data_IF_447557193948
#
_entry.id   IF_447557193948
#
_cell.length_a   1.000
_cell.length_b   1.000
_cell.length_c   1.000
_cell.angle_alpha   90.00
_cell.angle_beta   90.00
_cell.angle_gamma   90.00
#
_symmetry.space_group_name_H-M   'P 1'
#
loop_
_entity.id
_entity.type
_entity.pdbx_description
1 polymer ?
#
# COMPACT_ATOMS: atom_id res chain seq x y z
N UNK A 1 -20.27 -6.61 -5.61
CA UNK A 1 -19.83 -5.56 -5.05
C UNK A 1 -20.79 -4.20 -4.41
N UNK A 2 -21.45 -3.52 -5.49
CA UNK A 2 -22.33 -2.31 -5.48
C UNK A 2 -23.04 -3.07 -4.18
N UNK A 3 -23.76 -3.64 -4.17
CA UNK A 3 -24.73 -3.86 -3.19
C UNK A 3 -24.07 -3.79 -1.53
N UNK A 4 -22.53 -4.85 -1.28
CA UNK A 4 -21.83 -4.60 -0.33
C UNK A 4 -21.18 -3.36 0.13
N UNK A 5 -20.72 -2.44 -1.23
CA UNK A 5 -20.64 -0.78 -0.58
C UNK A 5 -21.77 -0.25 -0.07
N UNK A 6 -22.84 -0.47 -0.34
CA UNK A 6 -24.37 0.06 0.11
C UNK A 6 -24.43 -0.33 1.57
N UNK A 7 -23.85 -1.43 1.86
CA UNK A 7 -24.17 -1.70 3.20
C UNK A 7 -22.78 -0.97 4.02
N UNK A 8 -21.10 -1.49 3.46
CA UNK A 8 -20.55 -0.96 4.43
C UNK A 8 -19.30 -0.17 3.15
N UNK A 9 -18.58 0.72 3.93
CA UNK A 9 -17.18 1.58 3.05
C UNK A 9 -16.41 0.49 3.47
N UNK A 10 -16.06 0.05 4.76
CA UNK A 10 -15.17 -0.88 5.19
C UNK A 10 -15.63 -2.24 5.54
N UNK A 11 -15.69 -3.31 4.87
CA UNK A 11 -16.06 -4.35 4.96
C UNK A 11 -15.35 -4.91 6.20
N UNK A 12 -14.32 -4.69 6.23
CA UNK A 12 -13.17 -5.43 7.07
C UNK A 12 -12.07 -4.66 7.73
N UNK A 13 -12.04 -4.57 9.08
CA UNK A 13 -11.19 -3.57 9.83
C UNK A 13 -9.83 -3.78 9.07
N UNK A 14 -8.88 -2.47 9.18
CA UNK A 14 -7.35 -2.97 8.86
C UNK A 14 -6.75 -3.62 9.55
N UNK A 15 -5.75 -4.67 8.79
CA UNK A 15 -5.35 -5.75 9.70
C UNK A 15 -4.39 -6.21 8.40
N UNK A 16 -3.52 -7.33 9.33
CA UNK A 16 -2.13 -7.94 8.33
C UNK A 16 -3.07 -9.22 8.45
N UNK A 17 -2.48 -9.93 7.22
CA UNK A 17 -2.99 -10.83 6.82
C UNK A 17 -1.95 -12.26 7.42
N UNK A 18 -2.54 -13.02 7.88
CA UNK A 18 -1.53 -14.32 8.70
C UNK A 18 -0.73 -14.91 7.54
N UNK A 19 0.22 -15.51 8.25
CA UNK A 19 1.16 -16.48 6.76
C UNK A 19 0.70 -17.44 6.56
N UNK A 20 -0.11 -18.32 7.51
CA UNK A 20 -0.44 -19.28 7.40
C UNK A 20 -1.20 -19.98 6.08
N UNK A 21 -0.67 -21.10 5.98
CA UNK A 21 -0.88 -21.91 4.72
C UNK A 21 -1.02 -21.24 3.11
N UNK A 22 0.27 -21.33 2.85
CA UNK A 22 0.68 -21.09 1.33
C UNK A 22 1.18 -22.33 1.26
N UNK A 23 0.61 -23.28 0.30
CA UNK A 23 1.24 -24.04 -0.23
C UNK A 23 2.75 -23.43 -0.84
N UNK A 24 3.51 -24.02 0.33
CA UNK A 24 5.29 -23.39 -0.53
C UNK A 24 5.37 -24.28 -1.22
N UNK A 25 5.37 -23.88 -2.55
CA UNK A 25 5.70 -24.59 -3.51
C UNK A 25 6.96 -25.30 -3.48
N UNK A 26 7.06 -26.42 -3.25
CA UNK A 26 8.76 -26.83 -2.76
C UNK A 26 9.40 -27.11 -4.07
N UNK A 27 9.62 -25.48 -4.61
CA UNK A 27 11.23 -24.70 -4.85
C UNK A 27 11.87 -24.69 -4.41
N UNK A 28 12.94 -24.50 -5.22
CA UNK A 28 14.37 -24.29 -3.94
C UNK A 28 14.83 -22.54 -4.39
N UNK A 29 13.62 -22.01 -3.88
CA UNK A 29 13.88 -20.61 -3.55
C UNK A 29 15.19 -20.03 -3.14
N UNK A 30 15.94 -19.23 -3.42
CA UNK A 30 17.07 -18.75 -2.79
C UNK A 30 16.69 -17.80 -1.86
N UNK A 31 15.31 -16.87 -2.34
CA UNK A 31 15.39 -15.74 -0.59
C UNK A 31 14.16 -17.21 -0.05
N UNK A 32 14.34 -16.63 1.15
CA UNK A 32 12.95 -17.52 2.56
C UNK A 32 11.62 -16.13 2.12
N UNK A 33 10.54 -16.69 2.16
CA UNK A 33 9.41 -16.20 2.33
C UNK A 33 9.69 -14.54 2.92
N UNK A 34 10.15 -14.82 4.06
CA UNK A 34 10.35 -13.27 4.86
C UNK A 34 11.20 -12.06 4.12
N UNK A 35 12.15 -13.00 3.59
CA UNK A 35 12.90 -11.93 2.68
C UNK A 35 12.71 -11.52 0.99
N UNK A 36 11.59 -12.48 0.62
CA UNK A 36 11.19 -11.54 -0.59
C UNK A 36 9.95 -11.00 -0.07
N UNK A 37 9.10 -10.84 1.01
CA UNK A 37 8.16 -9.85 1.86
C UNK A 37 8.79 -8.50 1.85
N UNK A 38 9.97 -8.58 2.59
CA UNK A 38 10.96 -7.48 2.99
C UNK A 38 11.28 -6.48 1.83
N UNK A 39 11.62 -7.44 0.93
CA UNK A 39 12.43 -6.66 -0.13
C UNK A 39 11.47 -6.01 -1.45
N UNK A 40 10.33 -6.88 -1.58
CA UNK A 40 9.20 -6.50 -2.42
C UNK A 40 8.16 -5.17 -1.58
N UNK A 41 8.28 -5.37 -0.23
CA UNK A 41 7.43 -4.50 0.58
C UNK A 41 8.33 -2.92 0.31
N UNK A 42 9.11 -3.09 0.44
CA UNK A 42 10.83 -2.07 0.56
C UNK A 42 10.69 -1.13 -1.24
N UNK A 43 10.89 -2.32 -2.13
CA UNK A 43 10.55 -1.54 -3.71
C UNK A 43 9.17 -1.21 -3.62
N UNK A 44 8.25 -2.26 -3.36
CA UNK A 44 6.27 -1.22 -3.40
C UNK A 44 6.59 0.57 -3.08
N UNK A 45 7.02 0.04 -1.82
CA UNK A 45 7.79 1.53 -1.09
C UNK A 45 7.85 2.43 -1.56
N UNK A 46 9.16 2.09 -2.47
CA UNK A 46 9.79 3.31 -3.77
C UNK A 46 9.24 3.34 -4.82
N UNK A 47 8.29 2.71 -5.07
CA UNK A 47 7.65 2.79 -6.49
C UNK A 47 6.62 3.63 -6.38
N UNK A 48 5.73 4.28 -5.71
CA UNK A 48 5.13 5.77 -4.81
C UNK A 48 5.75 6.98 -5.45
N UNK A 49 6.07 6.91 -5.96
CA UNK A 49 7.02 8.82 -6.33
C UNK A 49 6.05 9.83 -6.17
N UNK A 50 4.56 10.01 -6.92
CA UNK A 50 3.63 10.42 -6.69
C UNK A 50 2.66 10.12 -6.51
N UNK A 51 1.81 11.82 -5.59
CA UNK A 51 0.03 10.87 -4.86
C UNK A 51 -0.53 10.88 -5.61
N UNK A 52 -0.61 10.14 -7.00
CA UNK A 52 -1.61 9.73 -7.59
C UNK A 52 -2.67 8.33 -7.37
N UNK A 53 -3.72 8.74 -7.25
CA UNK A 53 -4.82 7.45 -6.75
C UNK A 53 -4.99 6.85 -8.30
N UNK A 54 -4.89 7.28 -9.02
CA UNK A 54 -5.34 6.99 -10.58
C UNK A 54 -4.40 5.63 -10.68
N UNK A 55 -3.04 5.71 -10.77
CA UNK A 55 -2.21 5.07 -11.15
C UNK A 55 -1.36 4.14 -9.71
N UNK A 56 -1.67 3.99 -8.62
CA UNK A 56 -1.22 3.55 -7.81
C UNK A 56 0.06 1.86 -8.22
N UNK A 57 1.05 1.99 -7.61
CA UNK A 57 1.94 0.80 -8.31
C UNK A 57 1.77 -0.30 -7.39
N UNK A 58 1.86 -1.45 -7.52
CA UNK A 58 1.82 -2.38 -7.09
C UNK A 58 3.04 -3.73 -7.80
N UNK A 59 3.68 -4.36 -6.71
CA UNK A 59 4.52 -5.14 -7.55
C UNK A 59 4.84 -6.60 -6.85
N UNK A 60 5.47 -7.42 -7.05
CA UNK A 60 6.35 -8.99 -6.78
C UNK A 60 7.47 -8.99 -7.18
N UNK A 61 8.31 -10.16 -6.64
CA UNK A 61 9.49 -10.49 -7.09
C UNK A 61 9.90 -12.06 -7.59
N UNK A 62 9.92 -12.44 -8.73
CA UNK A 62 9.89 -13.57 -9.06
C UNK A 62 11.94 -13.95 -9.20
N UNK A 63 12.01 -15.15 -8.50
CA UNK A 63 13.31 -15.69 -8.95
C UNK A 63 13.29 -16.50 -10.46
N UNK A 64 14.13 -15.84 -11.26
CA UNK A 64 14.86 -16.43 -12.19
C UNK A 64 15.68 -17.50 -12.41
N UNK A 65 15.58 -18.76 -11.60
CA UNK A 65 17.03 -19.71 -11.80
C UNK A 65 17.70 -19.48 -12.72
N UNK A 66 17.42 -20.17 -14.18
CA UNK A 66 18.41 -20.05 -15.55
C UNK A 66 19.34 -18.70 -15.44
N UNK A 67 18.85 -17.34 -14.80
CA UNK A 67 19.80 -16.12 -14.91
C UNK A 67 20.12 -16.06 -13.47
N UNK A 68 20.13 -17.41 -12.36
CA UNK A 68 20.32 -16.08 -11.31
C UNK A 68 19.49 -15.05 -11.00
N UNK A 69 18.97 -14.56 -11.75
CA UNK A 69 18.06 -13.15 -11.43
C UNK A 69 16.99 -12.92 -10.68
N UNK A 70 16.42 -11.27 -9.88
CA UNK A 70 14.97 -11.75 -9.88
C UNK A 70 14.78 -10.82 -10.62
N UNK A 71 13.66 -10.71 -11.34
CA UNK A 71 12.01 -9.98 -12.03
C UNK A 71 11.36 -9.32 -10.60
N UNK A 72 11.80 -7.93 -10.71
CA UNK A 72 10.73 -7.32 -10.13
C UNK A 72 9.33 -6.67 -11.12
N UNK A 73 8.32 -7.41 -11.00
CA UNK A 73 6.93 -7.69 -11.90
C UNK A 73 6.35 -6.05 -11.73
N UNK A 74 6.06 -5.50 -12.04
CA UNK A 74 5.97 -4.17 -11.77
C UNK A 74 3.85 -4.02 -12.91
N UNK A 75 3.43 -3.45 -11.94
CA UNK A 75 1.91 -3.08 -12.55
C UNK A 75 1.39 -1.52 -12.08
N UNK A 76 0.67 -0.97 -12.48
CA UNK A 76 -0.24 0.61 -11.63
C UNK A 76 -1.64 0.16 -11.90
N UNK A 77 -2.64 0.60 -11.58
CA UNK A 77 -4.00 0.29 -11.90
C UNK A 77 -4.55 1.75 -13.00
N UNK A 78 -5.18 0.83 -14.25
CA UNK A 78 -5.65 1.03 -14.97
C UNK A 78 -6.97 1.05 -15.07
N UNK A 79 -7.58 1.96 -16.31
CA UNK A 79 -8.61 1.82 -16.60
C UNK A 79 -9.31 1.83 -17.89
N UNK A 80 -8.16 1.77 -19.11
CA UNK A 80 -7.75 1.63 -20.62
C UNK A 80 -6.67 1.35 -20.40
N UNK A 81 -6.47 0.23 -21.11
CA UNK A 81 -4.95 -0.33 -21.74
C UNK A 81 -3.83 0.22 -21.26
N UNK A 82 -3.84 1.74 -22.22
CA UNK A 82 -2.72 2.41 -22.59
C UNK A 82 -2.49 3.36 -21.08
N UNK A 83 -3.16 3.53 -20.01
CA UNK A 83 -3.51 4.14 -19.17
C UNK A 83 -2.35 3.81 -18.22
N UNK A 84 -1.76 5.07 -17.56
CA UNK A 84 -0.69 5.16 -16.70
C UNK A 84 0.82 4.42 -17.70
N UNK A 85 0.80 4.29 -18.61
CA UNK A 85 2.13 3.65 -19.52
C UNK A 85 3.36 4.42 -19.19
N UNK A 86 3.45 5.53 -19.34
CA UNK A 86 4.32 7.10 -18.92
C UNK A 86 4.88 6.73 -17.83
N UNK A 87 3.85 6.42 -16.56
CA UNK A 87 4.08 5.95 -14.95
C UNK A 87 5.10 4.81 -14.78
N UNK A 88 4.71 3.77 -15.59
CA UNK A 88 5.17 2.24 -15.93
C UNK A 88 6.40 2.68 -15.90
N UNK A 89 6.97 3.45 -16.91
CA UNK A 89 8.43 3.28 -17.68
C UNK A 89 9.26 4.36 -16.87
N UNK A 90 8.79 5.76 -16.59
CA UNK A 90 9.29 6.21 -15.35
C UNK A 90 9.64 5.54 -14.11
N UNK A 91 8.76 4.45 -13.83
CA UNK A 91 9.36 4.05 -12.48
C UNK A 91 10.75 3.23 -12.66
N UNK A 92 10.08 1.85 -14.28
CA UNK A 92 10.69 1.36 -14.54
C UNK A 92 12.66 1.64 -14.42
N UNK A 93 12.79 2.91 -15.20
CA UNK A 93 13.66 3.73 -15.41
C UNK A 93 14.17 4.53 -14.01
N UNK A 94 13.84 4.55 -12.99
CA UNK A 94 14.32 4.98 -11.75
C UNK A 94 14.90 4.04 -10.91
N UNK A 95 14.04 2.91 -10.59
CA UNK A 95 13.83 1.85 -10.11
C UNK A 95 15.52 0.96 -10.49
N UNK A 96 15.98 0.72 -12.17
CA UNK A 96 16.70 0.57 -12.64
C UNK A 96 18.13 1.40 -12.54
N UNK A 97 17.64 2.69 -12.30
CA UNK A 97 19.21 3.43 -11.81
C UNK A 97 19.46 3.42 -10.05
N UNK A 98 18.39 2.51 -9.61
CA UNK A 98 18.90 2.09 -7.90
C UNK A 98 19.52 0.58 -8.58
N UNK A 99 18.89 -0.05 -9.36
CA UNK A 99 19.94 -1.78 -9.77
C UNK A 99 21.05 -1.60 -10.24
N UNK A 100 21.38 -0.73 -11.33
CA UNK A 100 22.43 -0.14 -11.56
C UNK A 100 23.43 -0.61 -10.27
N UNK A 101 23.23 0.68 -9.54
CA UNK A 101 24.48 0.80 -8.23
C UNK A 101 24.50 -0.14 -7.74
N UNK A 102 23.28 -1.30 -7.33
CA UNK A 102 23.38 -2.84 -6.89
C UNK A 102 24.20 -3.60 -7.43
N UNK A 103 23.96 -3.63 -8.66
CA UNK A 103 24.98 -4.40 -9.41
C UNK A 103 26.55 -4.39 -9.61
N UNK A 104 26.77 -2.89 -9.00
CA UNK A 104 28.64 -2.75 -8.91
C UNK A 104 29.32 -3.32 -7.52
N UNK A 105 27.83 -3.88 -6.82
CA UNK A 105 28.50 -4.32 -5.42
C UNK A 105 29.66 -5.43 -5.70
N UNK A 106 30.65 -5.67 -5.69
CA UNK A 106 31.68 -6.56 -5.24
C UNK A 106 31.62 -6.84 -3.58
N UNK A 107 32.82 -8.34 -3.15
CA UNK A 107 32.83 -8.44 -1.96
C UNK A 107 33.93 -7.77 -1.39
N UNK A 108 34.62 -7.12 -1.92
CA UNK A 108 35.56 -6.32 -0.88
C UNK A 108 35.25 -4.25 -1.26
N UNK A 109 34.14 -3.89 -1.81
CA UNK A 109 34.43 -2.55 -1.56
C UNK A 109 33.85 -2.04 -0.34
N UNK A 110 34.34 -0.72 -0.03
CA UNK A 110 34.50 0.01 1.22
C UNK A 110 32.61 0.03 1.39
N UNK A 111 31.89 -0.70 2.26
CA UNK A 111 30.71 -0.54 3.03
C UNK A 111 29.96 0.61 2.81
N UNK A 112 30.37 2.02 3.44
CA UNK A 112 29.82 2.99 3.70
C UNK A 112 29.50 3.81 2.20
N UNK A 113 30.25 3.94 1.15
CA UNK A 113 30.01 4.66 0.27
C UNK A 113 29.17 4.52 -0.56
N UNK A 114 29.06 3.41 -0.94
CA UNK A 114 27.99 2.31 -1.95
C UNK A 114 26.87 2.38 -1.25
N UNK A 115 26.41 2.24 0.38
CA UNK A 115 25.39 2.31 0.91
C UNK A 115 24.79 3.52 0.51
N UNK A 116 25.81 4.76 0.86
CA UNK A 116 25.78 6.03 0.83
C UNK A 116 25.06 6.67 -0.78
N UNK A 117 25.68 5.62 -1.96
CA UNK A 117 25.36 6.13 -3.44
C UNK A 117 23.59 5.53 -3.26
N UNK A 118 23.21 4.40 -2.99
CA UNK A 118 22.44 3.74 -3.07
C UNK A 118 20.83 4.99 -2.10
N UNK A 119 21.49 5.11 -1.28
CA UNK A 119 20.85 6.10 -0.29
C UNK A 119 20.31 7.13 -0.99
N UNK A 120 21.10 8.47 -1.52
CA UNK A 120 21.08 9.24 -2.79
C UNK A 120 20.41 9.02 -4.04
N UNK A 121 20.40 8.02 -4.35
CA UNK A 121 19.18 7.65 -5.52
C UNK A 121 18.38 7.34 -5.07
N UNK A 122 17.60 6.75 -4.21
CA UNK A 122 16.50 6.82 -3.28
C UNK A 122 15.86 7.88 -3.10
N UNK A 123 16.54 8.84 -2.40
CA UNK A 123 16.23 10.19 -1.96
C UNK A 123 15.57 10.93 -3.22
N UNK A 124 16.54 11.16 -4.53
CA UNK A 124 16.77 11.34 -5.64
C UNK A 124 15.03 11.11 -6.31
N UNK A 125 14.87 9.76 -6.43
CA UNK A 125 13.80 9.17 -6.65
C UNK A 125 12.64 9.84 -6.27
N UNK A 126 12.78 9.61 -4.96
CA UNK A 126 11.61 9.80 -3.87
C UNK A 126 11.51 11.23 -3.11
N UNK A 127 12.28 11.98 -3.58
CA UNK A 127 12.22 13.41 -3.09
C UNK A 127 11.14 14.55 -3.07
N UNK A 128 9.73 14.39 -4.27
CA UNK A 128 8.73 14.64 -4.48
C UNK A 128 7.99 14.06 -3.19
N UNK A 129 7.82 12.71 -2.49
CA UNK A 129 7.17 12.34 -1.67
C UNK A 129 7.44 12.42 -0.20
N UNK A 130 8.88 12.63 -0.16
CA UNK A 130 9.55 13.09 1.09
C UNK A 130 8.63 14.30 1.23
N UNK A 131 9.33 15.51 0.51
CA UNK A 131 8.71 16.89 0.83
C UNK A 131 7.24 16.61 0.94
N UNK A 132 6.60 16.21 0.05
CA UNK A 132 5.15 16.16 0.80
C UNK A 132 5.05 15.44 1.84
N UNK A 133 5.45 14.35 2.24
CA UNK A 133 5.64 13.88 3.70
C UNK A 133 5.89 14.67 4.79
N UNK A 134 7.03 15.90 4.38
CA UNK A 134 7.28 16.43 5.62
C UNK A 134 7.19 17.93 5.15
N UNK A 135 5.70 17.87 4.40
CA UNK A 135 4.76 19.41 4.15
C UNK A 135 5.50 20.57 3.78
N UNK A 136 6.49 20.47 3.27
CA UNK A 136 7.51 21.79 2.97
C UNK A 136 6.29 21.91 1.36
N UNK A 137 5.78 20.86 0.89
CA UNK A 137 5.47 20.86 -0.45
C UNK A 137 3.12 21.15 -0.12
N UNK A 138 2.51 22.38 -0.50
CA UNK A 138 0.95 22.39 -0.47
C UNK A 138 0.69 21.62 -1.11
N UNK A 139 -0.89 20.29 -0.68
CA UNK A 139 -1.75 20.27 -1.91
C UNK A 139 -2.22 21.08 -1.91
N UNK A 140 -2.40 21.21 -3.56
CA UNK A 140 -3.78 22.31 -3.90
C UNK A 140 -5.10 22.17 -3.36
N UNK A 141 -5.40 21.05 -2.73
CA UNK A 141 -6.77 21.21 -2.50
C UNK A 141 -6.75 20.76 -0.67
N UNK A 142 -5.89 20.52 0.00
CA UNK A 142 -6.14 21.03 1.58
C UNK A 142 -5.57 22.19 2.39
N UNK A 143 -6.61 22.19 3.77
CA UNK A 143 -5.54 23.18 4.72
C UNK A 143 -4.56 22.80 4.96
N UNK A 144 -3.63 24.23 4.72
CA UNK A 144 -2.43 23.85 5.02
C UNK A 144 -1.98 23.37 6.96
N UNK A 145 -1.52 22.11 6.54
CA UNK A 145 -1.31 21.36 8.15
C UNK A 145 0.22 22.05 8.13
N UNK A 146 0.55 21.94 9.75
CA UNK A 146 1.81 22.07 10.00
C UNK A 146 2.57 21.31 9.58
N UNK A 147 4.02 22.54 9.16
CA UNK A 147 5.55 21.39 8.80
C UNK A 147 5.88 20.76 10.04
N UNK A 148 6.53 19.57 9.19
CA UNK A 148 7.41 19.18 10.33
C UNK A 148 7.98 19.50 11.25
N UNK A 149 8.92 20.76 11.28
CA UNK A 149 9.69 21.50 11.92
C UNK A 149 8.71 22.14 13.33
N UNK A 150 7.56 22.50 12.97
CA UNK A 150 6.48 22.90 13.65
C UNK A 150 5.83 22.24 14.84
N UNK A 151 5.94 20.89 13.68
CA UNK A 151 5.08 19.88 14.93
C UNK A 151 6.54 19.42 16.20
N UNK A 152 8.13 19.24 15.47
CA UNK A 152 8.76 18.87 16.27
C UNK A 152 8.88 20.17 17.95
N UNK A 153 9.07 21.08 17.34
CA UNK A 153 9.18 22.64 18.08
C UNK A 153 7.79 22.24 19.39
N UNK A 154 6.93 22.13 18.86
CA UNK A 154 5.54 21.87 19.83
C UNK A 154 5.61 20.64 21.05
N UNK A 155 6.17 19.68 20.60
CA UNK A 155 6.57 18.27 20.87
C UNK A 155 8.03 18.61 22.08
N UNK A 156 8.85 19.55 21.67
CA UNK A 156 9.99 19.51 22.39
C UNK A 156 9.50 20.36 23.72
N UNK A 157 8.72 21.91 23.16
CA UNK A 157 7.98 22.57 24.21
C UNK A 157 7.09 21.82 25.64
N UNK A 158 6.21 20.78 25.01
CA UNK A 158 5.61 20.27 25.95
C UNK A 158 6.59 19.06 26.40
N UNK A 159 7.14 18.29 26.05
CA UNK A 159 7.68 17.34 27.14
C UNK A 159 8.96 18.29 27.51
N UNK A 160 9.38 19.42 27.80
CA UNK A 160 10.69 20.61 28.08
C UNK A 160 9.16 20.62 29.57
N UNK A 161 8.21 21.22 29.42
CA UNK A 161 7.31 21.26 30.61
C UNK A 161 6.90 19.79 31.68
N UNK A 162 6.67 18.99 31.10
CA UNK A 162 6.34 17.87 31.74
C UNK A 162 7.81 17.22 32.11
N UNK A 163 8.65 17.16 31.64
CA UNK A 163 10.09 16.73 32.23
C UNK A 163 10.32 17.80 33.45
N UNK A 164 9.96 18.93 33.29
CA UNK A 164 10.62 19.77 34.66
C UNK A 164 9.60 19.43 36.36
N UNK A 165 8.87 18.85 36.13
CA UNK A 165 8.12 17.65 37.34
C UNK A 165 8.23 16.49 37.49
N UNK A 166 9.60 16.03 36.25
CA UNK A 166 9.54 14.51 36.67
C UNK A 166 11.30 14.39 36.42
N UNK A 167 12.57 14.25 37.41
CA UNK A 167 13.38 14.16 37.33
C UNK A 167 14.36 13.36 36.00
N UNK A 168 15.25 14.46 35.45
CA UNK A 168 15.31 14.38 34.00
C UNK A 168 15.71 12.77 32.99
N UNK A 169 14.84 12.05 32.54
CA UNK A 169 14.64 11.31 31.90
C UNK A 169 15.43 11.34 30.42
N UNK A 170 16.75 10.67 30.57
CA UNK A 170 17.65 10.51 29.42
C UNK A 170 16.85 10.57 28.18
N UNK A 171 15.46 9.47 28.28
CA UNK A 171 15.23 9.75 27.02
C UNK A 171 14.59 10.85 26.07
N UNK A 172 14.10 11.73 27.23
CA UNK A 172 13.64 13.43 26.68
C UNK A 172 14.93 14.21 26.35
N UNK A 173 15.79 14.03 26.95
CA UNK A 173 17.10 15.10 26.74
C UNK A 173 17.35 14.77 24.96
N UNK A 174 17.93 12.83 24.93
CA UNK A 174 18.19 12.60 23.26
C UNK A 174 16.89 13.00 22.19
N UNK A 175 15.98 12.65 22.69
CA UNK A 175 14.95 13.16 21.96
C UNK A 175 15.22 14.46 21.72
N UNK A 176 15.14 15.84 22.33
CA UNK A 176 15.57 17.03 22.37
C UNK A 176 16.68 17.31 21.33
N UNK A 177 17.90 16.70 21.63
CA UNK A 177 18.86 17.26 21.25
C UNK A 177 18.70 16.29 19.57
N UNK A 178 18.34 15.53 19.40
CA UNK A 178 17.57 14.51 17.53
C UNK A 178 16.66 15.78 16.94
N UNK A 179 16.07 15.91 17.96
CA UNK A 179 14.61 16.51 17.14
C UNK A 179 15.31 18.30 16.47
N UNK A 180 15.95 18.85 17.52
CA UNK A 180 16.89 20.06 17.44
C UNK A 180 17.53 20.37 16.05
N UNK A 181 18.52 19.06 15.84
CA UNK A 181 18.99 18.63 14.77
C UNK A 181 18.32 18.43 13.57
N UNK A 182 17.32 18.10 13.79
CA UNK A 182 16.08 17.43 12.33
C UNK A 182 15.71 19.08 12.06
N UNK A 183 15.15 19.80 13.16
CA UNK A 183 15.03 20.89 12.40
C UNK A 183 16.11 22.20 11.93
N UNK A 184 16.87 21.81 12.45
CA UNK A 184 18.50 22.95 11.52
C UNK A 184 18.27 22.35 10.31
N UNK A 185 18.42 20.99 10.37
CA UNK A 185 18.75 20.38 8.54
C UNK A 185 17.08 20.69 7.79
N UNK A 186 15.92 20.64 8.41
CA UNK A 186 14.87 21.26 8.01
C UNK A 186 15.01 22.55 7.18
N UNK A 187 15.54 23.72 8.37
CA UNK A 187 16.08 25.04 8.08
C UNK A 187 16.67 25.35 6.75
N UNK A 188 17.87 24.28 7.33
CA UNK A 188 18.68 24.32 5.62
C UNK A 188 18.53 23.92 4.62
N UNK A 189 17.52 23.28 4.48
CA UNK A 189 16.88 22.60 2.95
C UNK A 189 15.65 23.38 2.58
N UNK A 190 15.04 24.69 3.65
CA UNK A 190 14.13 25.45 2.98
C UNK A 190 15.13 26.50 2.56
N UNK A 191 15.90 26.49 2.83
CA UNK A 191 16.91 27.75 2.50
C UNK A 191 17.61 27.71 1.27
N UNK A 192 18.32 26.70 1.04
CA UNK A 192 19.44 25.81 -0.28
C UNK A 192 18.44 25.08 -1.05
N UNK A 193 17.70 24.42 -0.46
CA UNK A 193 16.81 23.40 -1.67
C UNK A 193 17.81 22.46 -2.65
N UNK A 194 18.50 22.01 -2.09
CA UNK A 194 19.87 21.41 -2.98
C UNK A 194 19.41 19.55 -2.27
N UNK A 195 19.78 18.80 -3.19
CA UNK A 195 19.81 17.57 -2.92
C UNK A 195 20.16 16.87 -1.86
N UNK A 196 21.39 17.33 -1.67
CA UNK A 196 22.38 17.06 -0.33
C UNK A 196 21.76 17.62 0.85
N UNK A 197 20.88 18.47 1.09
CA UNK A 197 20.09 19.25 2.58
C UNK A 197 19.14 18.05 2.38
N UNK A 198 18.53 17.61 1.57
CA UNK A 198 17.59 17.03 1.78
C UNK A 198 18.03 15.10 2.45
N UNK A 199 19.29 15.32 1.96
CA UNK A 199 19.67 13.82 2.03
C UNK A 199 20.23 13.90 3.34
N UNK A 200 20.65 14.85 3.92
CA UNK A 200 21.38 15.43 5.14
C UNK A 200 19.64 15.26 6.45
N UNK A 201 18.57 15.62 5.78
CA UNK A 201 17.22 16.32 6.81
C UNK A 201 16.99 14.49 6.90
N UNK A 202 16.40 13.42 5.64
CA UNK A 202 16.07 12.64 5.53
C UNK A 202 16.87 11.29 6.77
N UNK A 203 18.77 11.29 6.38
CA UNK A 203 19.49 10.55 7.29
C UNK A 203 19.35 11.25 9.07
N UNK A 204 19.18 12.64 9.19
CA UNK A 204 18.51 13.27 10.52
C UNK A 204 17.52 12.43 11.27
N UNK A 205 16.21 12.93 10.07
CA UNK A 205 15.30 11.79 10.93
C UNK A 205 14.94 10.11 10.99
N UNK A 206 16.10 10.01 10.69
CA UNK A 206 16.61 8.45 10.98
C UNK A 206 16.95 8.02 11.84
N UNK A 207 17.88 9.04 12.32
CA UNK A 207 18.32 8.97 13.57
C UNK A 207 17.23 9.43 14.97
N UNK A 208 16.71 10.07 14.28
CA UNK A 208 15.53 10.88 15.57
C UNK A 208 14.42 9.41 15.52
N UNK A 209 14.43 8.41 14.85
CA UNK A 209 13.76 6.96 14.76
C UNK A 209 14.33 6.41 15.76
N UNK A 210 16.07 6.41 15.62
CA UNK A 210 17.00 5.22 16.17
C UNK A 210 17.01 5.86 17.91
N UNK A 211 16.59 6.46 18.57
CA UNK A 211 16.03 7.21 19.89
C UNK A 211 15.73 5.85 20.64
N UNK A 212 14.49 5.27 19.96
CA UNK A 212 13.69 3.69 21.10
C UNK A 212 12.28 4.02 20.17
N UNK A 213 11.68 3.93 21.60
CA UNK A 213 10.20 4.17 22.00
C UNK A 213 9.63 5.64 21.49
N UNK A 214 9.43 6.06 19.93
CA UNK A 214 9.26 7.35 19.90
C UNK A 214 7.69 7.62 20.14
N UNK A 215 7.01 6.32 20.20
CA UNK A 215 5.17 6.44 20.51
C UNK A 215 5.30 6.38 22.13
N UNK A 216 6.05 5.74 22.84
CA UNK A 216 5.75 5.66 24.33
C UNK A 216 5.91 7.30 24.77
N UNK A 217 7.62 7.85 24.08
CA UNK A 217 8.03 9.02 24.64
C UNK A 217 6.68 10.19 24.38
N UNK A 218 6.18 10.20 22.65
CA UNK A 218 4.86 10.69 23.14
C UNK A 218 3.54 10.70 23.90
N UNK A 219 3.24 9.68 24.14
CA UNK A 219 2.32 8.91 25.24
C UNK A 219 2.60 9.82 26.68
N UNK A 220 3.58 10.07 26.54
CA UNK A 220 4.05 11.32 28.31
C UNK A 220 3.69 12.19 27.95
N UNK A 221 3.19 13.02 26.98
CA UNK A 221 2.84 14.66 26.88
C UNK A 221 1.43 13.98 26.68
N UNK A 222 0.67 15.25 27.50
CA UNK A 222 -0.29 15.44 28.00
C UNK A 222 -1.97 16.09 26.89
N UNK A 223 -2.58 15.77 26.70
CA UNK A 223 -3.73 16.00 25.60
C UNK A 223 -3.81 17.75 25.55
N UNK A 224 -4.09 18.18 26.43
CA UNK A 224 -3.58 19.89 26.75
C UNK A 224 -2.83 20.44 25.99
N UNK A 225 -1.05 19.74 26.43
CA UNK A 225 0.17 20.03 26.02
C UNK A 225 -0.05 19.99 24.13
N UNK A 226 -0.41 18.77 23.70
CA UNK A 226 -0.35 17.91 22.87
C UNK A 226 -1.50 17.64 22.16
N UNK A 227 -2.41 17.73 21.32
CA UNK A 227 -2.90 16.74 20.22
C UNK A 227 -2.92 15.52 20.02
N UNK A 228 -3.57 14.39 20.25
CA UNK A 228 -3.48 13.30 19.84
C UNK A 228 -3.21 12.53 18.60
N UNK A 229 -3.70 13.38 17.86
CA UNK A 229 -3.65 13.49 16.16
C UNK A 229 -2.05 14.11 16.31
N UNK A 230 -1.75 14.83 16.22
CA UNK A 230 -0.73 15.61 16.56
C UNK A 230 0.57 14.66 16.74
N UNK A 231 0.56 14.16 17.74
CA UNK A 231 1.13 13.37 18.25
C UNK A 231 2.05 11.87 17.20
N UNK A 232 0.18 11.27 16.98
CA UNK A 232 0.31 10.16 16.07
C UNK A 232 1.13 10.65 14.71
N UNK A 233 0.69 12.12 14.35
CA UNK A 233 1.27 12.78 12.98
C UNK A 233 2.56 12.47 12.85
N UNK A 234 3.10 13.08 14.14
CA UNK A 234 4.67 13.00 14.76
C UNK A 234 5.29 11.74 14.31
N UNK A 235 4.87 10.91 14.94
CA UNK A 235 5.35 9.49 14.82
C UNK A 235 5.28 8.90 13.47
N UNK A 236 4.16 9.03 12.94
CA UNK A 236 4.04 8.71 11.48
C UNK A 236 4.85 9.18 10.39
N UNK A 237 5.03 10.35 10.69
CA UNK A 237 6.52 11.16 9.80
C UNK A 237 7.40 10.96 9.72
N UNK A 238 8.28 10.50 11.07
CA UNK A 238 9.48 9.51 11.49
C UNK A 238 9.09 8.68 10.36
N UNK A 239 8.36 7.94 11.23
CA UNK A 239 8.83 6.36 10.51
C UNK A 239 8.59 6.13 9.38
N UNK A 240 7.92 6.75 8.42
CA UNK A 240 7.61 6.87 6.85
C UNK A 240 8.88 7.48 6.29
N UNK A 241 9.43 8.63 6.96
CA UNK A 241 10.90 9.33 6.32
C UNK A 241 12.03 8.69 6.78
N UNK A 242 12.41 8.02 8.03
CA UNK A 242 13.21 7.16 8.02
C UNK A 242 13.43 5.46 7.16
N UNK A 243 12.22 5.62 6.78
CA UNK A 243 12.03 4.26 6.02
C UNK A 243 12.88 4.43 4.49
N UNK A 244 13.35 5.82 4.23
CA UNK A 244 14.37 5.58 3.05
C UNK A 244 15.72 5.18 3.10
N UNK A 245 15.85 5.46 4.50
CA UNK A 245 17.54 5.41 4.61
C UNK A 245 17.88 3.52 5.36
N UNK A 246 16.31 3.36 5.75
CA UNK A 246 16.19 1.76 6.11
C UNK A 246 16.03 0.65 4.71
N UNK A 247 15.29 1.25 3.56
CA UNK A 247 15.35 1.08 2.34
C UNK A 247 17.00 0.73 1.65
N UNK A 248 17.93 1.86 2.26
CA UNK A 248 18.87 1.79 1.26
C UNK A 248 20.25 0.85 2.45
N UNK A 249 19.91 0.97 3.39
CA UNK A 249 20.95 -0.39 3.86
C UNK A 249 20.37 -1.58 4.08
N UNK A 250 19.22 -1.53 3.84
CA UNK A 250 18.61 -2.99 3.62
C UNK A 250 18.87 -4.02 2.08
N UNK A 251 18.44 -2.85 0.95
CA UNK A 251 19.03 -3.04 -0.35
C UNK A 251 20.49 -3.54 -0.59
N UNK A 252 21.35 -2.49 0.13
CA UNK A 252 22.70 -3.00 0.44
C UNK A 252 23.18 -4.25 0.71
N UNK A 253 22.77 -4.36 2.17
CA UNK A 253 23.24 -5.46 2.68
C UNK A 253 22.68 -6.73 2.08
N UNK A 254 21.56 -7.03 1.78
CA UNK A 254 20.59 -7.81 1.16
C UNK A 254 21.55 -8.38 0.01
N UNK A 255 21.97 -7.37 -0.96
CA UNK A 255 22.69 -7.00 -2.63
C UNK A 255 24.16 -8.03 -1.85
N UNK A 256 24.80 -7.87 -0.99
CA UNK A 256 25.71 -8.17 -0.63
C UNK A 256 25.49 -9.97 -0.14
N UNK A 257 24.62 -10.48 0.30
CA UNK A 257 24.13 -11.53 0.79
C UNK A 257 23.84 -12.07 -0.21
N UNK A 258 22.98 -12.23 -1.76
CA UNK A 258 22.36 -12.46 -2.62
C UNK A 258 22.58 -12.42 -3.80
N UNK A 259 23.40 -12.88 -4.30
CA UNK A 259 23.95 -12.19 -6.06
C UNK A 259 22.63 -12.10 -6.49
N UNK A 260 21.20 -12.86 -6.42
CA UNK A 260 20.53 -12.72 -7.47
C UNK A 260 19.85 -11.24 -7.35
N UNK A 261 20.19 -10.46 -6.20
CA UNK A 261 19.82 -9.13 -6.02
C UNK A 261 20.84 -8.25 -6.78
N UNK A 262 21.75 -8.10 -7.18
CA UNK A 262 22.47 -8.03 -8.01
C UNK A 262 22.45 -7.72 -9.89
N UNK A 263 21.60 -8.78 -10.17
CA UNK A 263 20.82 -8.79 -11.10
C UNK A 263 19.50 -8.54 -11.18
N UNK A 264 18.99 -7.52 -10.63
CA UNK A 264 17.78 -7.16 -10.78
C UNK A 264 17.29 -6.47 -11.63
N UNK A 265 15.58 -6.99 -12.56
CA UNK A 265 15.57 -6.14 -13.81
C UNK A 265 13.70 -6.05 -13.54
N UNK A 266 13.45 -5.04 -14.51
CA UNK A 266 11.97 -4.64 -14.07
C UNK A 266 11.74 -5.32 -15.16
N UNK A 267 10.52 -5.74 -15.02
CA UNK A 267 9.36 -6.28 -16.07
C UNK A 267 8.16 -5.88 -15.57
N UNK A 268 7.86 -5.42 -17.00
CA UNK A 268 6.66 -4.72 -16.89
C UNK A 268 5.05 -5.43 -16.95
N UNK A 269 3.98 -5.50 -16.27
CA UNK A 269 3.10 -6.24 -16.69
C UNK A 269 2.43 -5.83 -17.92
N UNK A 270 2.31 -6.85 -18.76
CA UNK A 270 1.60 -6.57 -19.72
C UNK A 270 0.36 -7.61 -20.67
N UNK A 271 -1.17 -7.51 -19.92
CA UNK A 271 -2.28 -7.50 -20.15
C UNK A 271 -2.18 -7.39 -21.15
N UNK A 272 -3.29 -8.21 -22.37
CA UNK A 272 -4.20 -8.04 -23.39
C UNK A 272 -4.81 -6.82 -23.74
N UNK A 273 -4.98 -6.16 -24.73
CA UNK A 273 -6.11 -4.92 -25.25
C UNK A 273 -7.44 -5.80 -24.80
N UNK A 274 -8.21 -6.40 -25.07
CA UNK A 274 -9.37 -7.49 -24.72
C UNK A 274 -9.44 -7.73 -23.11
N UNK A 275 -8.43 -7.94 -22.85
CA UNK A 275 -8.58 -7.89 -20.97
C UNK A 275 -9.09 -6.30 -20.24
N UNK A 276 -8.83 -5.31 -20.90
CA UNK A 276 -9.59 -3.89 -20.72
C UNK A 276 -11.03 -3.57 -21.18
N UNK A 277 -11.12 -4.64 -21.86
CA UNK A 277 -12.96 -3.94 -22.67
C UNK A 277 -13.66 -4.05 -21.35
N UNK A 278 -14.83 -3.33 -22.04
CA UNK A 278 -15.97 -3.61 -20.96
C UNK A 278 -17.28 -3.91 -21.86
N UNK A 279 -18.28 -4.84 -21.08
CA UNK A 279 -19.05 -5.30 -20.94
C UNK A 279 -20.15 -4.13 -21.04
N UNK A 280 -20.75 -4.20 -22.24
CA UNK A 280 -21.98 -3.18 -22.83
C UNK A 280 -23.01 -3.36 -21.85
N UNK A 281 -23.55 -1.89 -21.24
CA UNK A 281 -23.79 -1.97 -20.12
C UNK A 281 -25.51 -1.76 -20.17
N UNK A 282 -25.70 -1.60 -21.27
CA UNK A 282 -27.55 -2.05 -21.82
C UNK A 282 -28.09 -3.32 -21.50
N UNK A 283 -27.41 -4.14 -21.41
CA UNK A 283 -27.51 -5.06 -20.89
C UNK A 283 -27.78 -5.98 -19.97
N UNK A 284 -27.62 -5.46 -18.83
CA UNK A 284 -27.42 -5.74 -16.93
C UNK A 284 -28.00 -4.85 -16.03
N UNK A 285 -29.34 -5.15 -16.15
CA UNK A 285 -30.55 -5.19 -15.57
C UNK A 285 -30.22 -6.09 -14.40
N UNK A 286 -29.22 -5.50 -13.46
CA UNK A 286 -28.94 -6.23 -12.30
C UNK A 286 -30.32 -5.49 -11.13
N UNK A 287 -31.18 -6.37 -11.09
CA UNK A 287 -32.02 -5.92 -9.93
C UNK A 287 -31.43 -6.64 -8.87
N UNK A 288 -32.28 -5.70 -7.27
CA UNK A 288 -31.89 -6.10 -6.33
C UNK A 288 -32.42 -7.49 -5.75
N UNK A 289 -33.90 -7.56 -6.19
CA UNK A 289 -34.36 -9.12 -5.75
C UNK A 289 -34.00 -10.04 -6.74
N UNK A 290 -33.08 -9.91 -7.79
CA UNK A 290 -32.55 -11.23 -8.34
C UNK A 290 -31.33 -11.60 -7.62
N UNK A 291 -30.36 -10.36 -7.06
CA UNK A 291 -29.18 -10.81 -6.65
C UNK A 291 -30.06 -11.25 -4.86
N UNK A 292 -30.38 -10.96 -4.18
CA UNK A 292 -31.24 -11.37 -2.83
C UNK A 292 -31.47 -12.54 -2.76
N UNK A 293 -32.55 -13.12 -3.85
CA UNK A 293 -33.29 -14.34 -4.42
C UNK A 293 -31.60 -15.66 -4.89
N UNK A 294 -30.70 -15.28 -5.41
CA UNK A 294 -29.45 -15.76 -5.29
C UNK A 294 -28.81 -16.35 -4.51
N UNK A 295 -29.11 -15.55 -3.42
CA UNK A 295 -28.05 -15.64 -1.88
C UNK A 295 -28.99 -16.86 -1.41
N UNK A 296 -30.34 -16.22 -1.30
CA UNK A 296 -31.41 -17.03 -0.61
C UNK A 296 -31.78 -18.50 -1.06
N UNK A 297 -30.96 -18.82 -2.25
CA UNK A 297 -30.74 -20.25 -2.52
C UNK A 297 -29.55 -21.43 -1.70
N UNK A 298 -28.76 -20.45 -0.79
CA UNK A 298 -27.69 -20.74 -0.25
C UNK A 298 -27.84 -20.82 1.19
N UNK A 299 -28.57 -20.03 1.59
CA UNK A 299 -28.79 -19.38 2.96
C UNK A 299 -30.49 -18.24 3.59
N UNK A 300 -30.55 -18.02 4.58
CA UNK A 300 -31.72 -17.50 4.14
C UNK A 300 -31.03 -16.05 5.09
N UNK A 301 -31.30 -15.17 4.07
CA UNK A 301 -31.16 -14.15 3.84
C UNK A 301 -32.10 -12.77 3.74
N UNK A 302 -32.23 -11.58 4.42
CA UNK A 302 -33.01 -10.62 4.23
C UNK A 302 -34.33 -10.46 3.45
N UNK A 303 -35.13 -10.41 3.35
CA UNK A 303 -35.51 -10.07 2.19
C UNK A 303 -35.39 -8.56 1.86
N UNK A 304 -35.85 -8.27 0.61
CA UNK A 304 -35.56 -6.63 0.27
C UNK A 304 -36.68 -5.37 1.20
N UNK A 305 -37.28 -5.64 1.70
CA UNK A 305 -38.11 -5.44 2.58
C UNK A 305 -37.84 -4.77 4.12
N UNK A 306 -36.97 -5.77 4.80
CA UNK A 306 -36.37 -5.29 5.79
C UNK A 306 -34.70 -4.94 5.52
N UNK A 307 -34.31 -5.18 4.34
CA UNK A 307 -32.68 -4.16 3.90
C UNK A 307 -33.32 -2.68 3.77
N UNK A 308 -34.48 -2.26 3.01
CA UNK A 308 -34.94 -0.99 3.04
C UNK A 308 -35.09 -0.54 4.87
N UNK A 309 -36.07 -1.32 5.60
CA UNK A 309 -36.17 -0.49 7.05
C UNK A 309 -34.58 0.06 7.16
N UNK A 310 -33.73 -1.47 7.32
CA UNK A 310 -32.51 -1.05 7.88
C UNK A 310 -31.67 -0.20 7.44
N UNK A 311 -31.59 0.01 6.27
CA UNK A 311 -30.96 1.39 5.79
C UNK A 311 -32.19 2.60 5.32
N UNK A 312 -33.18 2.85 6.04
CA UNK A 312 -34.06 3.50 5.78
C UNK A 312 -34.18 4.59 5.09
N UNK A 313 -34.56 3.46 3.88
CA UNK A 313 -35.11 3.78 2.34
C UNK A 313 -35.97 2.80 1.96
N UNK A 314 -36.78 3.10 0.61
CA UNK A 314 -38.10 2.25 -0.02
C UNK A 314 -37.28 1.55 -1.03
N UNK A 315 -37.67 0.20 -1.20
CA UNK A 315 -37.74 -0.82 -2.33
C UNK A 315 -37.36 -0.04 -3.57
N UNK A 316 -37.92 1.00 -4.17
CA UNK A 316 -37.46 1.26 -5.45
C UNK A 316 -36.37 2.30 -5.52
N UNK A 317 -36.01 3.43 -4.28
CA UNK A 317 -34.39 4.16 -4.04
C UNK A 317 -33.77 3.28 -4.27
N UNK A 318 -33.93 2.40 -3.10
CA UNK A 318 -32.55 0.82 -2.83
C UNK A 318 -32.18 0.17 -4.26
N UNK A 319 -33.35 -0.13 -5.04
CA UNK A 319 -33.16 -0.85 -6.64
C UNK A 319 -32.34 0.54 -7.09
N UNK A 320 -32.76 1.63 -7.05
CA UNK A 320 -32.24 2.66 -8.45
C UNK A 320 -30.56 3.12 -7.70
N UNK A 321 -30.16 2.83 -6.23
CA UNK A 321 -28.97 3.50 -5.98
C UNK A 321 -28.19 2.25 -6.47
N UNK A 322 -28.62 0.55 -6.36
CA UNK A 322 -27.71 -0.46 -6.76
C UNK A 322 -27.62 -0.08 -8.05
N UNK A 323 -28.44 -0.11 -8.99
CA UNK A 323 -28.49 0.46 -10.34
C UNK A 323 -27.49 1.32 -10.92
N UNK A 324 -27.48 2.55 -10.13
CA UNK A 324 -26.78 3.91 -10.51
C UNK A 324 -25.06 3.53 -9.71
N UNK A 325 -24.93 2.88 -9.14
CA UNK A 325 -23.80 2.37 -8.75
C UNK A 325 -23.29 1.26 -9.48
N UNK A 326 -23.86 0.22 -9.68
CA UNK A 326 -23.82 -0.59 -10.75
C UNK A 326 -23.51 0.16 -11.77
N UNK A 327 -23.99 0.83 -13.02
CA UNK A 327 -23.10 1.44 -13.72
C UNK A 327 -22.18 2.01 -14.37
N UNK A 328 -22.05 3.05 -12.87
CA UNK A 328 -20.93 3.90 -12.71
C UNK A 328 -19.33 3.19 -12.42
N UNK A 329 -19.53 1.76 -12.05
CA UNK A 329 -18.83 0.52 -11.73
C UNK A 329 -18.27 0.63 -12.76
N UNK A 330 -20.03 -0.11 -14.13
CA UNK A 330 -19.27 -0.84 -15.21
C UNK A 330 -18.47 -0.10 -16.24
N UNK A 331 -18.93 1.39 -15.98
CA UNK A 331 -17.99 2.99 -16.34
C UNK A 331 -16.72 3.33 -16.22
N UNK A 332 -16.73 3.48 -14.79
CA UNK A 332 -15.08 3.70 -14.09
C UNK A 332 -14.18 3.03 -13.62
N UNK A 333 -14.65 1.96 -13.24
CA UNK A 333 -14.35 1.06 -12.22
C UNK A 333 -12.60 0.62 -13.13
N UNK A 334 -11.17 0.57 -12.50
CA UNK A 334 -10.14 0.17 -12.77
C UNK A 334 -9.92 -1.40 -12.27
N UNK A 335 -8.57 -2.00 -13.36
CA UNK A 335 -8.09 -2.92 -12.75
C UNK A 335 -7.10 -2.77 -11.95
N UNK A 336 -7.16 -3.29 -11.02
CA UNK A 336 -5.86 -1.98 -9.70
C UNK A 336 -4.57 -3.09 -10.27
N UNK A 337 -3.12 -2.93 -9.53
CA UNK A 337 -2.00 -3.26 -10.17
C UNK A 337 -1.95 -4.42 -9.20
N UNK A 338 -2.41 -4.96 -8.27
CA UNK A 338 -2.26 -6.13 -7.57
C UNK A 338 -2.77 -7.29 -8.45
N UNK A 339 -4.34 -7.28 -9.00
CA UNK A 339 -5.14 -7.88 -10.00
C UNK A 339 -4.53 -7.97 -10.99
N UNK A 340 -3.91 -7.02 -11.92
CA UNK A 340 -2.79 -6.89 -12.78
C UNK A 340 -1.42 -8.32 -12.78
N UNK A 341 -0.62 -8.14 -11.44
CA UNK A 341 -0.05 -9.31 -11.27
C UNK A 341 -0.06 -10.71 -11.34
N UNK A 342 -1.78 -10.94 -10.18
CA UNK A 342 -2.07 -12.08 -10.73
C UNK A 342 -2.77 -12.88 -11.64
N UNK A 343 -3.65 -11.87 -12.61
CA UNK A 343 -3.48 -12.60 -13.96
C UNK A 343 -2.41 -12.62 -14.75
N UNK A 344 -0.64 -11.80 -14.55
CA UNK A 344 -0.11 -12.40 -15.46
C UNK A 344 0.51 -13.79 -15.27
N UNK A 345 0.77 -14.06 -13.66
CA UNK A 345 1.45 -15.54 -13.64
C UNK A 345 0.04 -16.58 -13.71
N UNK A 346 -1.10 -16.07 -13.80
CA UNK A 346 -1.96 -17.28 -14.21
C UNK A 346 -1.99 -17.32 -15.81
N UNK A 347 -1.15 -16.84 -16.46
CA UNK A 347 -0.95 -16.46 -17.78
C UNK A 347 -0.21 -16.74 -18.72
N UNK A 348 1.07 -16.72 -17.55
CA UNK A 348 2.06 -17.03 -18.01
C UNK A 348 2.84 -17.84 -16.79
N UNK A 349 3.29 -19.33 -17.56
CA UNK A 349 3.84 -20.14 -16.29
C UNK A 349 5.65 -19.74 -15.68
N UNK A 350 5.46 -19.89 -14.58
CA UNK A 350 6.81 -19.49 -13.92
C UNK A 350 7.37 -20.63 -13.23
N UNK A 351 8.70 -20.88 -13.07
CA UNK A 351 9.14 -22.04 -12.66
C UNK A 351 9.23 -21.92 -10.82
N UNK A 352 9.67 -20.71 -10.68
CA UNK A 352 9.16 -19.78 -8.72
C UNK A 352 8.15 -18.76 -9.16
N UNK A 353 7.58 -18.96 -9.38
CA UNK A 353 6.23 -17.87 -9.02
C UNK A 353 6.59 -17.16 -8.16
N UNK A 354 6.51 -15.60 -7.90
CA UNK A 354 6.30 -14.84 -6.80
C UNK A 354 5.60 -14.91 -5.52
N UNK A 355 5.85 -15.28 -4.26
CA UNK A 355 5.00 -15.87 -3.44
C UNK A 355 4.53 -14.23 -2.69
N UNK A 356 4.72 -13.00 -2.78
CA UNK A 356 4.41 -11.84 -2.22
C UNK A 356 3.81 -10.77 -3.52
N UNK A 357 2.89 -10.15 -2.95
CA UNK A 357 2.56 -9.02 -3.91
C UNK A 357 2.67 -7.73 -2.84
N UNK A 358 3.24 -6.43 -3.10
CA UNK A 358 2.66 -5.37 -2.30
C UNK A 358 2.77 -3.97 -3.28
N UNK A 359 1.60 -3.29 -2.51
CA UNK A 359 1.70 -2.38 -2.79
C UNK A 359 2.28 -1.12 -2.11
N UNK A 360 2.73 -0.22 -2.27
CA UNK A 360 2.49 1.10 -1.45
C UNK A 360 1.87 1.75 -0.53
N UNK A 361 0.65 1.19 -0.66
CA UNK A 361 -0.61 1.07 0.59
C UNK A 361 -1.13 -0.02 0.51
N UNK A 362 -1.67 -0.40 1.91
CA UNK A 362 -2.14 -1.35 1.73
C UNK A 362 -3.05 -1.47 1.58
N UNK A 363 -3.42 -3.03 0.96
CA UNK A 363 -4.51 -3.90 0.11
C UNK A 363 -5.76 -3.15 0.12
N UNK A 364 -6.75 -2.94 -0.99
CA UNK A 364 -7.88 -2.52 -0.54
C UNK A 364 -8.78 -3.89 -0.34
N UNK A 365 -10.25 -3.88 0.21
CA UNK A 365 -10.86 -5.24 0.52
C UNK A 365 -11.25 -5.87 -0.84
N UNK A 366 -11.31 -5.95 -1.77
CA UNK A 366 -11.45 -6.30 -2.83
C UNK A 366 -10.19 -7.38 -3.54
N UNK A 367 -9.11 -6.69 -3.47
CA UNK A 367 -8.30 -7.32 -3.67
C UNK A 367 -7.27 -8.30 -2.49
N UNK A 368 -7.66 -7.85 -1.23
CA UNK A 368 -7.42 -8.46 -0.50
C UNK A 368 -8.23 -9.88 -0.78
N UNK A 369 -9.35 -9.73 -0.72
CA UNK A 369 -10.28 -10.87 -1.23
C UNK A 369 -10.16 -11.85 -2.31
N UNK A 370 -9.58 -10.65 -3.40
CA UNK A 370 -9.34 -11.50 -4.23
C UNK A 370 -7.85 -12.59 -4.05
N UNK A 371 -6.77 -11.89 -3.98
CA UNK A 371 -5.53 -12.93 -3.52
C UNK A 371 -6.07 -13.91 -2.74
N UNK A 372 -6.41 -13.66 -1.74
CA UNK A 372 -6.82 -14.95 -0.38
C UNK A 372 -7.57 -15.92 -1.16
N UNK A 373 -8.57 -15.41 -2.55
CA UNK A 373 -9.39 -16.58 -2.85
C UNK A 373 -8.45 -17.48 -4.17
N UNK A 374 -7.56 -16.22 -4.73
CA UNK A 374 -6.67 -16.81 -5.36
C UNK A 374 -5.76 -18.08 -4.66
N UNK A 375 -5.63 -17.50 -3.45
CA UNK A 375 -4.53 -18.89 -2.76
C UNK A 375 -3.03 -18.95 -3.22
N UNK A 376 -2.68 -18.52 -3.71
CA UNK A 376 -0.95 -18.57 -4.71
C UNK A 376 0.00 -17.75 -4.14
N UNK A 377 -0.77 -16.31 -3.87
CA UNK A 377 0.43 -15.44 -3.22
C UNK A 377 0.15 -14.62 -2.25
N UNK A 378 0.67 -13.93 -1.36
CA UNK A 378 0.48 -13.24 0.06
C UNK A 378 0.31 -11.74 0.01
N UNK A 379 -0.14 -11.01 0.24
CA UNK A 379 -0.05 -9.40 0.58
C UNK A 379 -0.26 -9.45 2.10
N UNK A 380 0.50 -8.51 2.50
CA UNK A 380 1.34 -8.39 3.79
C UNK A 380 -0.37 -7.75 4.74
N UNK A 381 -0.55 -6.94 4.17
CA UNK A 381 -1.64 -5.67 4.58
C UNK A 381 -2.51 -5.27 4.31
N UNK A 382 -3.63 -5.41 4.79
CA UNK A 382 -5.14 -4.37 3.96
C UNK A 382 -5.69 -3.49 4.89
N UNK A 383 -6.31 -2.86 4.30
CA UNK A 383 -6.99 -1.38 5.17
C UNK A 383 -8.67 -1.81 5.31
N UNK A 384 -8.76 -2.73 4.24
CA UNK A 384 -10.66 -3.12 4.39
C UNK A 384 -11.18 -2.15 4.05
N UNK A 385 -10.93 -0.96 3.09
CA UNK A 385 -12.05 -0.36 2.58
C UNK A 385 -12.70 -0.80 1.32
N UNK A 386 -13.63 -0.73 0.55
CA UNK A 386 -14.04 -1.04 -0.40
C UNK A 386 -14.28 -0.16 -1.40
N UNK A 387 -13.40 -0.06 -2.61
CA UNK A 387 -13.76 0.82 -3.45
C UNK A 387 -14.73 0.22 -4.32
N UNK A 388 -16.10 0.93 -4.80
CA UNK A 388 -16.42 0.13 -5.91
C UNK A 388 -16.10 0.12 -7.33
N UNK A 389 -15.44 1.39 -7.83
CA UNK A 389 -14.19 1.71 -9.13
C UNK A 389 -13.33 0.40 -8.84
N UNK A 390 -13.71 -1.02 -9.15
CA UNK A 390 -12.77 -1.70 -8.91
C UNK A 390 -12.85 -2.65 -10.02
N UNK A 391 -12.60 -3.43 -10.85
CA UNK A 391 -12.92 -4.94 -11.86
C UNK A 391 -12.21 -5.44 -11.80
N UNK A 392 -12.61 -7.01 -12.14
CA UNK A 392 -11.32 -7.69 -12.87
C UNK A 392 -11.09 -7.71 -14.22
N UNK A 393 -9.48 -8.36 -14.80
CA UNK A 393 -9.80 -8.20 -16.29
C UNK A 393 -10.56 -9.01 -16.86
N UNK A 394 -11.46 -8.83 -18.58
CA UNK A 394 -12.14 -10.04 -19.34
C UNK A 394 -11.12 -10.76 -19.66
N UNK A 395 -11.34 -12.18 -19.29
CA UNK A 395 -10.66 -13.10 -19.54
C UNK A 395 -11.27 -13.97 -19.68
N UNK A 396 -11.65 -15.02 -20.64
CA UNK A 396 -12.83 -16.31 -20.72
C UNK A 396 -11.60 -17.63 -20.00
N UNK A 397 -10.71 -17.70 -19.94
CA UNK A 397 -10.15 -18.10 -19.41
C UNK A 397 -9.65 -18.99 -18.28
N UNK A 398 -9.99 -17.93 -17.48
CA UNK A 398 -9.65 -17.60 -15.20
C UNK A 398 -11.53 -18.24 -14.62
N UNK A 399 -12.44 -18.30 -15.50
CA UNK A 399 -13.75 -18.42 -14.97
C UNK A 399 -13.44 -19.12 -13.58
N UNK A 400 -12.86 -20.21 -13.09
CA UNK A 400 -13.02 -20.66 -12.02
C UNK A 400 -12.60 -19.78 -10.56
N UNK A 401 -11.63 -18.76 -10.96
CA UNK A 401 -11.06 -17.87 -10.28
C UNK A 401 -12.06 -17.11 -9.73
N UNK A 402 -12.61 -16.62 -10.93
CA UNK A 402 -13.82 -15.48 -10.79
C UNK A 402 -14.91 -16.36 -9.89
N UNK A 403 -15.49 -17.22 -10.45
CA UNK A 403 -16.25 -18.24 -9.62
C UNK A 403 -16.05 -18.17 -7.82
N UNK A 404 -14.70 -18.33 -7.37
CA UNK A 404 -14.37 -18.41 -6.36
C UNK A 404 -14.09 -17.09 -5.45
N UNK A 405 -13.57 -15.59 -6.31
CA UNK A 405 -14.06 -14.50 -5.82
C UNK A 405 -15.44 -14.62 -5.40
N UNK A 406 -16.42 -14.61 -6.41
CA UNK A 406 -17.62 -14.41 -6.35
C UNK A 406 -18.44 -15.13 -5.19
N UNK A 407 -17.76 -16.42 -5.13
CA UNK A 407 -18.65 -16.77 -3.68
C UNK A 407 -17.59 -16.49 -2.72
N UNK A 408 -16.80 -16.04 -2.21
CA UNK A 408 -15.97 -14.89 -1.00
C UNK A 408 -16.73 -13.78 -0.87
N UNK A 409 -17.36 -12.94 -2.05
CA UNK A 409 -17.60 -11.92 -1.55
C UNK A 409 -19.42 -12.25 -1.36
N UNK A 410 -19.97 -13.48 -2.10
CA UNK A 410 -21.57 -13.19 -1.05
C UNK A 410 -21.22 -14.00 0.06
N UNK A 411 -20.20 -14.75 0.34
CA UNK A 411 -20.04 -15.43 2.24
C UNK A 411 -19.43 -13.83 3.16
N UNK A 412 -19.00 -13.09 2.73
CA UNK A 412 -19.02 -11.58 3.38
C UNK A 412 -20.28 -10.76 3.14
N UNK A 413 -21.02 -10.98 2.00
CA UNK A 413 -22.58 -10.62 1.72
C UNK A 413 -23.39 -10.94 2.75
N UNK A 414 -23.36 -12.37 3.16
CA UNK A 414 -24.12 -12.95 3.93
C UNK A 414 -23.62 -12.56 5.30
N UNK A 415 -22.31 -12.82 5.89
CA UNK A 415 -21.88 -12.77 7.05
C UNK A 415 -22.41 -10.91 7.68
N UNK A 416 -22.08 -9.99 6.97
CA UNK A 416 -22.64 -8.68 6.46
C UNK A 416 -24.08 -8.68 7.06
N UNK A 417 -24.54 -9.27 6.50
CA UNK A 417 -26.83 -9.55 6.26
C UNK A 417 -27.05 -9.84 7.72
N UNK A 418 -26.07 -11.17 8.49
CA UNK A 418 -26.21 -11.55 9.70
C UNK A 418 -25.93 -10.92 10.80
N UNK A 419 -24.75 -10.06 10.76
CA UNK A 419 -24.46 -9.09 11.86
C UNK A 419 -25.46 -7.84 11.91
N UNK A 420 -25.78 -7.26 10.94
CA UNK A 420 -26.65 -5.97 10.62
C UNK A 420 -27.95 -6.84 11.53
N UNK A 421 -28.48 -7.80 11.12
CA UNK A 421 -29.40 -8.60 11.17
C UNK A 421 -29.54 -8.18 12.96
N UNK A 422 -28.50 -9.16 13.69
CA UNK A 422 -28.40 -9.01 15.14
C UNK A 422 -28.26 -7.71 15.44
N UNK A 423 -27.90 -7.04 15.03
CA UNK A 423 -27.39 -5.36 15.53
C UNK A 423 -28.90 -4.14 15.48
N UNK A 424 -29.38 -4.52 14.37
CA UNK A 424 -30.69 -3.96 13.81
C UNK A 424 -30.28 -2.19 13.59
N UNK A 425 -28.72 -1.88 13.09
CA UNK A 425 -28.48 -0.66 12.48
C UNK A 425 -27.56 -1.30 12.09
N UNK A 426 -27.26 -0.35 10.21
CA UNK A 426 -25.88 -0.04 9.83
C UNK A 426 -24.52 -0.17 10.21
N UNK A 427 -23.81 -0.85 9.79
CA UNK A 427 -22.61 -1.01 10.25
C UNK A 427 -21.32 -0.14 9.52
#
# INVERSE_FOLDING_TARGET
IALLYLLHSVPLPPSRNEINRHPVLHGSYSLSFNRERDLTSILAFLSHTMNDSDHVPALCVEEDPGSVSLNVVLAVNKKKWEDGNEILYSLKQSLEGIFAILSDISEGMHSRAMEHHIFTAIVSMCSQRILRRLRFVAKKWESPKQPLKGVLSDAIHSLKQVSQHTLHDVPVHLFTERAKDVIRLADSWIKHQKSAELEDLVEGIYWLKQIGDLQALMNLIPNHAMGPSSRQNLVNIVSKVARYREAARFLYRTAKRFPSLRRMKIVLVNLSKEAFDRVSGQQLNLQLSSTIARLNRTCQVPDVGYLCRLLKTSGPKLNDQVAVQTRKTLRDAKIHAEIQLVYHYELNASGLPPRVICSSKDACFLCNTFIVAHGKMHTPRYHGRLYPGWRLPLMSNLIDLDQRFNSALEDHLKNSLKVMLSRKKKT
#
